data_IF_374818609563
#
_entry.id   IF_374818609563
#
_cell.length_a   1.000
_cell.length_b   1.000
_cell.length_c   1.000
_cell.angle_alpha   90.00
_cell.angle_beta   90.00
_cell.angle_gamma   90.00
#
_symmetry.space_group_name_H-M   'P 1'
#
loop_
_entity.id
_entity.type
_entity.pdbx_description
1 polymer ?
#
# COMPACT_ATOMS: atom_id res chain seq x y z
N UNK A 1 -5.60 16.95 2.74
CA UNK A 1 -6.11 15.54 2.70
C UNK A 1 -6.18 15.47 1.44
N UNK A 2 -6.86 15.56 0.65
CA UNK A 2 -6.59 15.33 -1.52
C UNK A 2 -5.55 15.08 -2.11
N UNK A 3 -4.40 16.24 -1.95
CA UNK A 3 -2.95 16.41 -2.56
C UNK A 3 -2.68 15.49 -1.86
N UNK A 4 -2.51 15.38 -0.29
CA UNK A 4 -1.32 14.58 -0.14
C UNK A 4 -1.72 12.58 -0.23
N UNK A 5 -2.96 12.47 -0.64
CA UNK A 5 -3.40 11.45 -1.12
C UNK A 5 -2.87 11.15 -2.63
N UNK A 6 -2.44 12.13 -3.45
CA UNK A 6 -1.52 12.62 -4.76
C UNK A 6 -0.45 11.86 -4.48
N UNK A 7 0.36 12.40 -3.72
CA UNK A 7 1.45 12.34 -3.35
C UNK A 7 1.83 10.60 -2.92
N UNK A 8 0.96 10.21 -1.96
CA UNK A 8 1.46 9.06 -1.32
C UNK A 8 1.72 8.09 -2.58
N UNK A 9 1.06 8.03 -3.51
CA UNK A 9 0.96 7.13 -4.83
C UNK A 9 3.01 7.10 -4.52
N UNK A 10 3.41 8.09 -4.89
CA UNK A 10 5.01 8.57 -5.12
C UNK A 10 5.82 7.39 -4.10
N UNK A 11 5.22 7.97 -2.88
CA UNK A 11 6.46 7.51 -1.45
C UNK A 11 5.88 6.34 -0.89
N UNK A 12 5.03 5.29 -1.94
CA UNK A 12 4.57 3.84 -1.74
C UNK A 12 5.45 3.19 -2.58
N UNK A 13 5.60 3.37 -3.87
CA UNK A 13 6.62 3.33 -4.61
C UNK A 13 8.09 3.32 -4.18
N UNK A 14 8.05 3.99 -3.18
CA UNK A 14 9.83 4.07 -2.83
C UNK A 14 9.69 3.03 -1.62
N UNK A 15 8.60 3.33 -0.48
CA UNK A 15 8.69 2.55 0.69
C UNK A 15 8.66 0.77 -0.09
N UNK A 16 8.05 0.21 -1.19
CA UNK A 16 7.94 -0.88 -1.59
C UNK A 16 9.13 -1.63 -2.20
N UNK A 17 10.27 -0.37 -3.08
CA UNK A 17 11.40 -0.69 -3.66
C UNK A 17 12.27 -1.25 -2.62
N UNK A 18 12.15 -0.04 -1.13
CA UNK A 18 13.00 -0.49 0.03
C UNK A 18 12.44 -1.69 0.76
N UNK A 19 10.99 -2.15 1.12
CA UNK A 19 10.99 -3.51 1.29
C UNK A 19 11.25 -4.61 0.69
N UNK A 20 11.35 -4.30 -0.41
CA UNK A 20 11.96 -5.99 -1.55
C UNK A 20 13.51 -5.59 -1.29
N UNK A 21 13.77 -4.79 -1.21
CA UNK A 21 15.80 -4.62 -1.38
C UNK A 21 16.29 -5.05 0.48
N UNK A 22 15.37 -4.91 1.15
CA UNK A 22 15.55 -5.00 2.58
C UNK A 22 14.74 -5.37 3.68
N UNK A 23 15.14 -6.21 4.40
CA UNK A 23 13.92 -7.07 5.89
C UNK A 23 13.39 -5.67 6.46
N UNK A 24 12.62 -4.76 6.06
CA UNK A 24 11.67 -3.78 7.18
C UNK A 24 10.86 -4.19 8.20
N UNK A 25 10.27 -5.30 8.86
CA UNK A 25 9.75 -5.53 9.92
C UNK A 25 10.44 -7.14 10.22
N UNK A 26 9.69 -7.46 11.25
CA UNK A 26 9.96 -8.76 11.74
C UNK A 26 8.85 -9.51 11.27
N UNK A 27 7.50 -9.01 11.42
CA UNK A 27 6.62 -9.18 10.65
C UNK A 27 6.44 -9.45 9.34
N UNK A 28 5.50 -9.65 8.81
CA UNK A 28 4.86 -9.78 7.38
C UNK A 28 4.55 -8.51 6.81
N UNK A 29 4.81 -7.80 5.76
CA UNK A 29 4.47 -6.79 5.40
C UNK A 29 3.59 -7.35 4.02
N UNK A 30 2.49 -6.62 4.25
CA UNK A 30 1.24 -7.02 2.65
C UNK A 30 1.73 -5.67 1.38
N UNK A 31 1.90 -6.11 0.47
CA UNK A 31 1.53 -5.22 -0.16
C UNK A 31 0.52 -5.60 -1.18
N UNK A 32 -0.52 -4.07 -1.48
CA UNK A 32 -1.64 -4.23 -1.65
C UNK A 32 -1.81 -2.97 -2.82
N UNK A 33 -2.82 -3.34 -4.11
CA UNK A 33 -2.77 -2.99 -5.46
C UNK A 33 -4.56 -2.27 -5.42
N UNK A 34 -3.96 -1.11 -5.77
CA UNK A 34 -5.65 -0.31 -5.95
C UNK A 34 -5.91 -0.01 -7.73
N UNK A 35 -6.96 -1.13 -8.29
CA UNK A 35 -6.66 -0.89 -9.75
C UNK A 35 -7.11 0.28 -10.31
N UNK A 36 -7.95 1.59 -9.46
CA UNK A 36 -8.76 2.31 -9.72
C UNK A 36 -7.66 3.80 -10.04
N UNK A 37 -6.76 4.01 -8.87
CA UNK A 37 -5.71 4.59 -8.47
C UNK A 37 -4.55 3.66 -9.63
N UNK A 38 -4.30 2.70 -9.81
CA UNK A 38 -3.29 2.18 -10.63
C UNK A 38 -2.08 2.13 -9.90
N UNK A 39 -1.73 2.13 -8.44
CA UNK A 39 -0.83 2.03 -7.48
C UNK A 39 -0.64 1.19 -6.59
N UNK A 40 0.31 0.89 -6.17
CA UNK A 40 0.57 -0.01 -4.80
C UNK A 40 0.82 0.75 -3.27
N UNK A 41 0.36 -0.19 -2.43
CA UNK A 41 0.94 0.48 -1.01
C UNK A 41 1.24 -0.71 -0.36
N UNK A 42 2.23 -0.08 0.98
CA UNK A 42 2.31 -1.29 2.01
C UNK A 42 1.34 -1.35 3.21
N UNK A 43 1.09 -2.49 3.70
CA UNK A 43 0.07 -2.39 4.70
C UNK A 43 1.02 -3.70 6.48
N UNK A 44 0.63 -3.32 7.43
CA UNK A 44 1.02 -4.28 8.01
C UNK A 44 0.00 -5.45 8.69
N UNK A 45 -1.69 -5.13 8.36
CA UNK A 45 -2.40 -5.86 8.29
C UNK A 45 -2.75 -6.65 6.72
N UNK A 46 -3.26 -7.51 6.89
CA UNK A 46 -4.20 -8.38 5.75
C UNK A 46 -5.26 -7.30 5.04
N UNK A 47 -5.40 -7.02 6.45
CA UNK A 47 -7.61 -6.50 5.97
C UNK A 47 -6.83 -5.11 5.36
N UNK A 48 -7.41 -5.25 3.51
CA UNK A 48 -7.78 -3.80 3.14
C UNK A 48 -8.08 -2.73 3.89
N UNK A 49 -7.22 -0.93 3.83
CA UNK A 49 -7.53 -0.31 4.30
C UNK A 49 -6.82 0.70 2.89
N UNK A 50 -7.59 0.93 2.06
CA UNK A 50 -7.38 1.93 0.89
C UNK A 50 -6.89 3.05 1.37
N UNK A 51 -6.00 3.40 0.79
CA UNK A 51 -5.51 5.17 1.66
C UNK A 51 -5.16 5.86 0.16
N UNK A 52 -6.64 5.74 -0.73
CA UNK A 52 -6.50 6.70 -2.09
C UNK A 52 -7.65 7.11 -2.19
N UNK A 53 -9.12 6.85 -1.73
CA UNK A 53 -10.07 7.20 -1.53
C UNK A 53 -11.05 7.37 -0.17
N UNK A 54 -10.22 7.14 0.70
CA UNK A 54 -10.59 7.39 2.19
C UNK A 54 -11.53 6.32 2.78
N UNK A 55 -12.99 7.01 3.16
CA UNK A 55 -14.65 5.78 3.64
C UNK A 55 -15.07 5.53 2.34
N UNK A 56 -14.90 6.17 1.11
CA UNK A 56 -15.59 5.93 -0.03
C UNK A 56 -15.32 4.35 -0.50
N UNK A 57 -14.16 4.02 -0.49
CA UNK A 57 -13.69 2.64 -1.09
C UNK A 57 -12.65 2.20 0.14
N UNK A 58 -12.94 2.46 1.06
CA UNK A 58 -11.72 1.57 2.27
C UNK A 58 -11.02 0.38 2.15
N UNK A 59 -12.35 -0.98 1.98
CA UNK A 59 -11.86 -1.68 1.26
C UNK A 59 -11.95 -2.23 0.19
N UNK A 60 -11.50 -1.92 -0.74
CA UNK A 60 -11.48 -2.33 -1.94
C UNK A 60 -9.71 -1.99 -2.12
N UNK A 61 -9.78 -3.16 -2.86
CA UNK A 61 -8.02 -3.71 -3.60
C UNK A 61 -7.78 -5.07 -2.99
N UNK A 62 -6.59 -5.33 -3.57
CA UNK A 62 -6.19 -6.48 -3.70
C UNK A 62 -4.56 -6.74 -2.97
N UNK A 63 -4.04 -7.78 -2.21
CA UNK A 63 -3.21 -8.45 -2.00
C UNK A 63 -2.29 -8.65 -2.64
N UNK A 64 -1.05 -8.31 -3.43
CA UNK A 64 -0.56 -9.02 -4.59
C UNK A 64 0.69 -9.43 -4.35
N UNK A 65 1.61 -9.24 -3.08
CA UNK A 65 2.46 -9.75 -2.30
C UNK A 65 2.72 -9.45 -1.03
N UNK A 66 3.12 -11.29 -0.01
CA UNK A 66 3.48 -11.09 0.87
C UNK A 66 5.22 -11.10 1.11
N UNK A 67 5.85 -9.93 1.64
CA UNK A 67 6.64 -9.82 1.79
C UNK A 67 7.59 -9.89 3.68
N UNK A 68 8.16 -10.46 3.74
CA UNK A 68 8.99 -11.57 4.78
C UNK A 68 10.41 -10.81 5.45
#
# INVERSE_FOLDING_TARGET
LKSEREHFAGLSTSMIALAKASKLSAEPVYQMYCPMKKSNWLSSEKAVKNPYYGSAMLTCGNVVETIK
#
